data_IF_121572635359
#
_entry.id   IF_121572635359
#
_cell.length_a   1.000
_cell.length_b   1.000
_cell.length_c   1.000
_cell.angle_alpha   90.00
_cell.angle_beta   90.00
_cell.angle_gamma   90.00
#
_symmetry.space_group_name_H-M   'P 1'
#
loop_
_entity.id
_entity.type
_entity.pdbx_description
1 polymer ?
#
# COMPACT_ATOMS: atom_id res chain seq x y z
N UNK A 1 -9.82 21.42 3.48
CA UNK A 1 -9.83 20.55 1.58
C UNK A 1 -9.09 20.36 0.93
N UNK A 2 -8.13 21.45 0.57
CA UNK A 2 -6.81 21.66 0.01
C UNK A 2 -5.45 19.96 -0.54
N UNK A 3 -5.80 19.38 0.57
CA UNK A 3 -5.09 17.72 0.46
C UNK A 3 -5.58 16.63 -0.31
N UNK A 4 -6.76 16.78 -0.64
CA UNK A 4 -7.50 15.99 -1.19
C UNK A 4 -8.16 16.30 -2.85
N UNK A 5 -7.53 15.68 -4.11
CA UNK A 5 -8.08 15.85 -5.51
C UNK A 5 -9.50 15.15 -5.40
N UNK A 6 -9.92 14.35 -4.63
CA UNK A 6 -10.98 13.73 -3.95
C UNK A 6 -11.28 13.61 -2.90
N UNK A 7 -12.84 13.74 -1.87
CA UNK A 7 -12.79 13.44 -1.02
C UNK A 7 -14.49 13.28 -0.04
N UNK A 8 -14.47 12.44 0.43
CA UNK A 8 -15.98 12.53 1.23
C UNK A 8 -16.99 11.67 0.21
N UNK A 9 -18.27 12.22 -0.11
CA UNK A 9 -19.08 11.01 -0.68
C UNK A 9 -18.79 11.17 -2.31
N UNK A 10 -18.08 12.45 -2.57
CA UNK A 10 -17.54 12.35 -4.27
C UNK A 10 -16.64 11.38 -4.73
N UNK A 11 -15.46 10.69 -3.74
CA UNK A 11 -14.37 9.79 -3.47
C UNK A 11 -15.32 8.49 -3.50
N UNK A 12 -16.15 8.10 -2.45
CA UNK A 12 -16.97 7.39 -2.50
C UNK A 12 -17.84 6.75 -3.47
N UNK A 13 -18.54 7.52 -4.31
CA UNK A 13 -19.59 7.20 -5.68
C UNK A 13 -18.40 7.20 -6.54
N UNK A 14 -17.48 7.56 -6.92
CA UNK A 14 -16.66 7.30 -8.02
C UNK A 14 -16.04 5.96 -7.72
N UNK A 15 -15.46 5.50 -6.35
CA UNK A 15 -15.16 3.98 -6.80
C UNK A 15 -16.48 3.10 -6.60
N UNK A 16 -17.48 3.52 -5.97
CA UNK A 16 -18.75 2.08 -6.27
C UNK A 16 -19.35 2.51 -7.40
N UNK A 17 -19.14 3.87 -8.35
CA UNK A 17 -19.96 3.43 -9.60
C UNK A 17 -19.09 3.37 -11.01
N UNK A 18 -17.31 3.41 -10.75
CA UNK A 18 -16.09 2.71 -11.56
C UNK A 18 -16.82 1.44 -12.10
N UNK A 19 -16.50 1.40 -13.21
CA UNK A 19 -17.16 -0.24 -13.55
C UNK A 19 -15.84 -0.26 -14.67
N UNK A 20 -15.34 -1.22 -15.09
CA UNK A 20 -13.67 -1.73 -15.48
C UNK A 20 -13.79 -2.75 -16.49
N UNK A 21 -13.40 -2.95 -17.32
CA UNK A 21 -13.35 -4.47 -18.18
C UNK A 21 -12.09 -4.93 -17.10
N UNK A 22 -12.47 -6.39 -17.57
CA UNK A 22 -11.29 -7.21 -16.96
C UNK A 22 -9.97 -7.29 -17.06
N UNK A 23 -9.99 -6.68 -18.42
CA UNK A 23 -8.18 -6.03 -18.05
C UNK A 23 -7.62 -5.09 -17.70
N UNK A 24 -8.88 -4.10 -16.98
CA UNK A 24 -8.35 -3.02 -16.08
C UNK A 24 -8.22 -3.06 -14.43
N UNK A 25 -7.69 -2.65 -13.91
CA UNK A 25 -7.32 -2.32 -12.32
C UNK A 25 -7.65 -0.61 -12.12
N UNK A 26 -8.23 -0.03 -11.17
CA UNK A 26 -8.59 0.84 -10.64
C UNK A 26 -7.61 1.17 -9.17
N UNK A 27 -6.86 2.35 -9.41
CA UNK A 27 -6.36 2.25 -8.25
C UNK A 27 -6.15 3.39 -7.16
N UNK A 28 -6.93 4.04 -6.08
CA UNK A 28 -6.91 5.23 -5.54
C UNK A 28 -5.61 5.42 -4.51
N UNK A 29 -4.73 5.82 -4.26
CA UNK A 29 -4.12 6.47 -3.15
C UNK A 29 -4.70 7.37 -2.11
N UNK A 30 -5.12 6.74 -1.22
CA UNK A 30 -5.20 7.42 0.36
C UNK A 30 -4.27 7.64 1.24
N UNK A 31 -3.23 7.90 0.76
CA UNK A 31 -2.29 8.57 1.62
C UNK A 31 -1.48 7.20 2.55
N UNK A 32 -0.47 7.78 2.78
CA UNK A 32 0.59 6.75 3.77
C UNK A 32 1.26 5.60 3.12
N UNK A 33 0.70 4.19 2.98
CA UNK A 33 1.03 3.24 2.51
C UNK A 33 -0.71 2.90 2.00
N UNK A 34 -1.80 3.96 2.43
CA UNK A 34 -3.14 2.95 2.04
C UNK A 34 -3.28 2.96 0.98
N UNK A 35 -4.35 1.85 -0.35
CA UNK A 35 -4.61 2.24 -1.47
C UNK A 35 -5.80 1.74 -1.63
N UNK A 36 -7.04 1.98 -2.18
CA UNK A 36 -8.28 1.41 -2.65
C UNK A 36 -7.45 0.81 -4.15
N UNK A 37 -8.26 -0.69 -4.27
CA UNK A 37 -8.08 -1.46 -5.42
C UNK A 37 -9.17 -1.49 -5.84
N UNK A 38 -9.93 -1.24 -7.08
CA UNK A 38 -11.09 -1.95 -7.83
C UNK A 38 -10.78 -3.15 -9.30
N UNK A 39 -11.17 -3.77 -8.99
CA UNK A 39 -10.93 -5.22 -10.31
C UNK A 39 -12.36 -5.49 -10.30
N UNK A 40 -13.02 -5.58 -11.75
CA UNK A 40 -14.07 -5.81 -11.58
C UNK A 40 -15.34 -5.19 -10.56
N UNK A 41 -16.00 -5.63 -9.66
CA UNK A 41 -16.89 -5.37 -8.76
C UNK A 41 -16.07 -5.41 -7.30
N UNK A 42 -14.85 -6.13 -7.47
CA UNK A 42 -14.63 -6.43 -5.97
C UNK A 42 -13.58 -5.19 -5.45
N UNK A 43 -13.44 -5.05 -4.23
CA UNK A 43 -13.21 -3.64 -3.67
C UNK A 43 -12.26 -4.11 -3.05
N UNK A 44 -10.72 -3.97 -2.87
CA UNK A 44 -9.63 -4.19 -1.67
C UNK A 44 -9.03 -2.96 -1.68
N UNK A 45 -8.88 -2.70 -0.02
CA UNK A 45 -7.91 -2.19 0.77
C UNK A 45 -7.07 -2.40 0.92
N UNK A 46 -5.81 -1.45 1.22
CA UNK A 46 -4.32 -2.47 1.48
C UNK A 46 -4.04 -1.23 2.94
N UNK A 47 -3.38 -1.58 3.93
CA UNK A 47 -3.32 -0.40 4.87
C UNK A 47 -4.34 0.59 4.72
N UNK A 48 -5.44 0.90 5.03
CA UNK A 48 -6.32 1.95 4.97
C UNK A 48 -6.05 2.64 6.34
N UNK A 49 -5.84 4.21 6.04
CA UNK A 49 -5.93 5.10 7.91
C UNK A 49 -7.09 6.06 7.14
N UNK A 50 -8.24 5.49 7.61
CA UNK A 50 -9.49 6.29 7.38
C UNK A 50 -9.81 6.85 8.81
N UNK A 51 -8.72 6.73 9.88
CA UNK A 51 -9.25 7.43 10.77
C UNK A 51 -8.40 8.71 11.38
N UNK A 52 -8.32 9.41 12.58
CA UNK A 52 -7.18 9.72 13.11
C UNK A 52 -6.55 8.63 13.63
N UNK A 53 -5.27 8.94 14.19
CA UNK A 53 -4.02 7.96 14.56
C UNK A 53 -4.26 8.34 16.00
N UNK A 54 -4.35 7.24 16.58
CA UNK A 54 -4.77 6.78 17.58
C UNK A 54 -3.56 5.80 18.29
N UNK A 55 -2.12 6.52 18.68
CA UNK A 55 -1.14 5.51 19.04
C UNK A 55 -0.70 6.23 20.35
N UNK A 56 0.39 5.42 21.33
CA UNK A 56 1.05 6.08 22.26
C UNK A 56 2.18 6.91 21.85
N UNK A 57 2.47 7.14 20.52
CA UNK A 57 3.46 7.94 19.72
C UNK A 57 2.79 9.84 19.72
N UNK A 58 1.68 9.52 20.18
CA UNK A 58 1.33 11.04 20.03
C UNK A 58 1.27 11.16 18.37
N UNK A 59 1.35 10.70 17.38
CA UNK A 59 1.64 10.86 16.13
C UNK A 59 0.18 11.81 15.68
N UNK A 60 0.18 12.57 14.60
CA UNK A 60 -0.79 13.16 13.93
C UNK A 60 -0.54 13.42 12.55
N UNK A 61 -1.71 12.93 11.96
CA UNK A 61 -1.71 13.28 10.51
C UNK A 61 -1.68 14.67 9.99
N UNK A 62 -0.49 15.25 8.52
CA UNK A 62 -0.70 16.20 8.22
C UNK A 62 -1.88 16.67 7.21
N UNK A 63 -3.00 15.55 7.11
CA UNK A 63 -4.58 16.26 6.38
C UNK A 63 -5.53 15.21 7.17
N UNK A 64 -6.56 15.73 6.88
CA UNK A 64 -7.74 14.84 7.86
C UNK A 64 -8.20 13.40 6.62
N UNK A 65 -8.55 12.61 7.45
CA UNK A 65 -9.41 11.23 6.73
C UNK A 65 -10.55 11.71 5.00
N UNK A 66 -10.92 11.21 4.23
CA UNK A 66 -11.02 11.60 2.92
C UNK A 66 -12.68 11.14 3.19
N UNK A 67 -12.92 10.32 4.00
CA UNK A 67 -14.31 9.93 4.54
C UNK A 67 -14.49 8.59 6.03
N UNK A 68 -15.52 8.79 6.82
CA UNK A 68 -15.77 7.79 7.62
C UNK A 68 -15.54 6.33 7.32
N UNK A 69 -14.61 5.78 7.82
CA UNK A 69 -14.48 4.30 7.27
C UNK A 69 -15.74 3.48 6.91
N UNK A 70 -16.57 3.98 8.06
CA UNK A 70 -18.22 3.21 7.77
C UNK A 70 -18.79 3.50 6.49
N UNK A 71 -18.38 4.30 5.94
CA UNK A 71 -18.67 4.59 4.29
C UNK A 71 -18.49 4.19 3.16
N UNK A 72 -17.33 3.65 3.66
CA UNK A 72 -16.06 2.86 1.95
C UNK A 72 -17.23 0.89 2.21
N UNK A 73 -17.44 0.65 0.94
CA UNK A 73 -17.52 -0.54 0.85
C UNK A 73 -16.31 -1.49 0.64
N UNK A 74 -15.96 -2.66 0.64
CA UNK A 74 -14.69 -2.97 0.58
C UNK A 74 -15.19 -4.64 0.59
N UNK A 75 -14.68 -5.15 0.16
CA UNK A 75 -15.01 -7.11 0.07
C UNK A 75 -13.59 -7.29 0.81
N UNK A 76 -12.57 -6.93 0.33
CA UNK A 76 -11.09 -7.51 1.32
C UNK A 76 -10.49 -6.23 1.99
N UNK A 77 -9.96 -6.32 3.09
CA UNK A 77 -9.39 -5.35 3.87
C UNK A 77 -8.22 -6.02 4.44
N UNK A 78 -6.78 -5.76 3.96
CA UNK A 78 -5.37 -5.99 4.34
C UNK A 78 -4.45 -5.17 5.27
N UNK A 79 -3.79 -5.83 5.86
CA UNK A 79 -2.84 -4.79 6.89
C UNK A 79 -1.33 -5.36 6.20
N UNK A 80 -0.79 -4.84 6.27
CA UNK A 80 1.11 -5.10 6.40
C UNK A 80 1.41 -5.47 7.66
N UNK A 81 0.93 -4.75 8.43
CA UNK A 81 1.50 -5.17 10.37
C UNK A 81 0.99 -4.03 11.01
N UNK A 82 1.07 -4.39 12.25
CA UNK A 82 0.10 -3.77 13.42
C UNK A 82 0.46 -2.34 14.36
N UNK A 83 1.24 -1.58 13.12
CA UNK A 83 1.19 -0.35 13.81
C UNK A 83 0.00 0.84 12.90
N UNK A 84 -0.42 1.78 13.57
CA UNK A 84 -1.21 2.24 14.08
C UNK A 84 -1.40 3.52 12.99
N UNK A 85 -0.47 3.26 12.28
CA UNK A 85 -0.46 4.32 10.57
C UNK A 85 -0.67 2.95 9.50
N UNK A 86 -1.08 2.17 9.47
CA UNK A 86 -1.09 0.92 9.00
C UNK A 86 -2.65 -0.39 9.24
N UNK A 87 -2.38 -0.64 10.15
CA UNK A 87 -3.29 -1.09 11.20
C UNK A 87 -4.49 -0.15 12.42
N UNK A 88 -5.06 0.62 11.61
CA UNK A 88 -6.11 1.17 12.47
C UNK A 88 -7.18 0.85 13.15
N UNK A 89 -6.92 1.21 14.24
CA UNK A 89 -8.34 0.68 15.36
C UNK A 89 -9.20 1.02 14.68
N UNK A 90 -9.90 2.40 14.65
CA UNK A 90 -10.96 3.10 14.35
C UNK A 90 -11.60 2.85 12.63
N UNK A 91 -10.51 2.99 11.97
CA UNK A 91 -10.43 2.35 10.57
C UNK A 91 -11.24 1.02 10.59
N UNK A 92 -10.31 0.09 10.84
CA UNK A 92 -10.75 -1.67 10.98
C UNK A 92 -12.49 -2.01 11.40
N UNK A 93 -12.45 -0.68 12.47
CA UNK A 93 -13.60 -1.33 13.61
C UNK A 93 -14.58 -0.63 12.55
N UNK A 94 -14.48 0.52 11.70
CA UNK A 94 -15.54 1.37 10.90
C UNK A 94 -15.99 0.62 9.82
N UNK A 95 -14.73 -0.20 8.91
CA UNK A 95 -14.48 -1.16 8.23
C UNK A 95 -15.90 -2.24 8.07
N UNK A 96 -15.84 -3.04 9.51
CA UNK A 96 -16.26 -4.53 10.12
C UNK A 96 -17.49 -3.86 10.19
N UNK A 97 -18.13 -2.77 9.90
CA UNK A 97 -19.55 -2.62 9.84
C UNK A 97 -20.24 -3.52 8.67
N UNK A 98 -19.30 -3.31 7.31
CA UNK A 98 -19.55 -3.76 6.54
C UNK A 98 -19.86 -5.61 6.92
N UNK A 99 -20.68 -6.56 6.52
CA UNK A 99 -20.29 -7.84 6.99
C UNK A 99 -19.64 -8.67 5.79
N UNK A 100 -19.55 -8.27 4.65
CA UNK A 100 -18.84 -8.80 3.66
C UNK A 100 -17.73 -8.66 3.59
N UNK A 101 -17.22 -7.92 4.55
CA UNK A 101 -15.37 -7.71 4.31
C UNK A 101 -14.77 -8.61 5.27
N UNK A 102 -13.83 -8.82 5.33
CA UNK A 102 -12.49 -9.85 5.00
C UNK A 102 -11.57 -8.81 5.17
N UNK A 103 -10.89 -9.81 6.42
CA UNK A 103 -9.42 -8.93 6.77
C UNK A 103 -8.43 -10.28 7.42
N UNK A 104 -7.21 -9.96 5.45
CA UNK A 104 -6.23 -10.26 6.00
C UNK A 104 -5.40 -9.87 6.73
N UNK A 105 -4.19 -10.43 7.56
CA UNK A 105 -3.38 -9.68 8.51
C UNK A 105 -2.37 -10.82 8.82
N UNK A 106 -1.20 -10.03 8.87
CA UNK A 106 -0.04 -11.52 9.43
C UNK A 106 -0.31 -12.06 10.74
N UNK A 107 -0.26 -13.01 11.24
CA UNK A 107 -0.12 -13.85 11.89
C UNK A 107 -0.21 -13.25 13.10
N UNK A 108 1.09 -12.65 13.44
CA UNK A 108 1.17 -11.91 14.59
C UNK A 108 0.30 -10.77 14.90
N UNK A 109 -0.23 -10.64 14.14
CA UNK A 109 -1.70 -9.28 14.32
C UNK A 109 -2.74 -9.63 15.03
N UNK A 110 -3.06 -11.22 14.63
CA UNK A 110 -4.62 -11.45 15.18
C UNK A 110 -4.73 -10.96 16.67
N UNK A 111 -4.16 -11.05 17.75
CA UNK A 111 -4.45 -10.33 18.95
C UNK A 111 -4.70 -8.96 18.90
N UNK A 112 -3.97 -8.29 18.28
CA UNK A 112 -4.66 -6.69 18.36
C UNK A 112 -5.59 -6.66 17.20
N UNK A 113 -5.97 -7.46 16.23
CA UNK A 113 -7.25 -7.89 15.80
C UNK A 113 -8.49 -7.84 16.44
N UNK A 114 -7.96 -8.71 17.52
CA UNK A 114 -9.40 -9.54 18.36
C UNK A 114 -9.52 -8.26 19.32
N UNK A 115 -8.57 -7.84 19.69
CA UNK A 115 -8.67 -6.59 20.69
C UNK A 115 -9.75 -5.12 20.21
N UNK A 116 -9.44 -4.84 18.23
CA UNK A 116 -10.33 -3.88 17.65
C UNK A 116 -11.48 -4.53 17.32
N UNK A 117 -11.75 -5.64 17.98
CA UNK A 117 -12.90 -6.41 18.04
C UNK A 117 -13.66 -6.55 16.17
N UNK A 118 -12.81 -6.96 15.99
CA UNK A 118 -12.76 -7.60 14.33
C UNK A 118 -13.20 -9.21 14.35
N UNK A 119 -14.48 -9.75 13.75
CA UNK A 119 -14.79 -11.00 14.19
C UNK A 119 -13.83 -12.18 13.61
N UNK A 120 -13.71 -12.66 14.86
CA UNK A 120 -13.10 -14.13 14.09
C UNK A 120 -12.86 -15.07 12.75
N UNK A 121 -14.39 -15.11 12.41
CA UNK A 121 -14.08 -15.63 11.63
C UNK A 121 -14.56 -14.98 9.79
N UNK A 122 -14.10 -13.39 10.22
CA UNK A 122 -13.32 -12.96 9.15
C UNK A 122 -12.27 -12.43 9.12
N UNK A 123 -11.31 -13.06 9.85
CA UNK A 123 -9.96 -13.18 9.74
C UNK A 123 -9.39 -14.03 9.30
N UNK A 124 -8.64 -13.49 8.47
CA UNK A 124 -7.35 -14.62 7.23
C UNK A 124 -6.09 -14.52 8.25
N UNK A 125 -5.48 -14.85 8.74
CA UNK A 125 -4.13 -15.27 9.13
C UNK A 125 -3.20 -15.29 8.53
N UNK A 126 -2.11 -14.78 8.27
CA UNK A 126 -0.82 -14.86 7.04
C UNK A 126 0.40 -15.04 7.48
N UNK A 127 0.77 -15.44 6.69
CA UNK A 127 2.84 -15.44 7.02
C UNK A 127 3.30 -15.60 5.89
N UNK A 128 4.59 -15.43 5.89
CA UNK A 128 5.48 -15.48 4.41
C UNK A 128 5.35 -16.50 3.47
N UNK A 129 5.02 -16.83 2.59
CA UNK A 129 4.76 -17.78 1.66
C UNK A 129 3.42 -18.12 1.14
N UNK A 130 2.43 -17.26 2.17
CA UNK A 130 0.74 -17.95 2.28
C UNK A 130 0.38 -17.44 0.62
N UNK A 131 -0.34 -17.85 -0.24
CA UNK A 131 -0.52 -17.83 -0.98
C UNK A 131 -2.59 -18.17 -1.27
N UNK A 132 -3.46 -16.72 -1.00
CA UNK A 132 -4.76 -17.07 -0.73
C UNK A 132 -5.39 -16.54 -2.08
N UNK A 133 -6.29 -17.17 -2.68
CA UNK A 133 -7.08 -17.12 -3.80
C UNK A 133 -8.32 -16.00 -3.31
N UNK A 134 -9.19 -15.08 -3.36
CA UNK A 134 -10.12 -14.12 -2.66
C UNK A 134 -10.82 -13.18 -3.95
N UNK A 135 -11.81 -13.60 -4.27
CA UNK A 135 -13.19 -12.77 -4.32
C UNK A 135 -12.25 -12.56 -5.69
N UNK A 136 -11.46 -12.90 -6.70
CA UNK A 136 -11.19 -12.33 -8.07
C UNK A 136 -9.79 -11.39 -7.88
N UNK A 137 -9.04 -11.92 -6.28
CA UNK A 137 -7.67 -11.33 -6.46
C UNK A 137 -6.95 -12.63 -6.07
N UNK A 138 -5.45 -12.33 -6.60
CA UNK A 138 -4.74 -13.56 -5.48
C UNK A 138 -4.00 -12.79 -4.51
N UNK A 139 -3.57 -13.17 -3.33
CA UNK A 139 -2.65 -12.59 -2.39
C UNK A 139 -1.69 -13.77 -2.01
N UNK A 140 -0.57 -13.28 -2.65
CA UNK A 140 0.77 -14.11 -1.80
C UNK A 140 1.32 -12.88 -0.68
N UNK A 141 1.28 -13.23 0.63
CA UNK A 141 2.49 -12.61 1.23
C UNK A 141 4.03 -13.55 1.45
N UNK A 142 5.06 -12.38 1.76
CA UNK A 142 6.10 -12.44 1.82
C UNK A 142 6.75 -11.21 2.78
N UNK A 143 7.97 -11.87 3.74
CA UNK A 143 8.17 -11.12 4.96
C UNK A 143 8.68 -9.52 4.45
N UNK A 144 8.37 -8.79 5.21
CA UNK A 144 8.89 -7.44 5.66
C UNK A 144 9.93 -7.70 6.50
N UNK A 145 11.06 -6.48 6.18
CA UNK A 145 12.31 -6.07 7.10
C UNK A 145 12.07 -4.76 7.97
N UNK A 146 11.19 -4.78 8.74
CA UNK A 146 10.92 -4.25 9.97
C UNK A 146 11.62 -3.84 10.92
N UNK A 147 12.38 -3.08 11.46
CA UNK A 147 13.07 -3.04 12.74
C UNK A 147 12.84 -3.86 13.96
N UNK A 148 11.83 -3.67 14.74
CA UNK A 148 11.05 -4.47 15.60
C UNK A 148 10.90 -5.55 15.24
N UNK A 149 10.65 -6.22 14.15
CA UNK A 149 10.41 -7.50 14.38
C UNK A 149 11.43 -8.63 13.58
N UNK A 150 12.89 -8.27 13.14
CA UNK A 150 14.28 -8.83 12.95
C UNK A 150 14.57 -9.51 13.84
N UNK A 151 14.10 -8.90 15.24
CA UNK A 151 14.99 -9.15 16.39
C UNK A 151 14.64 -10.38 16.73
N UNK A 152 13.37 -10.47 16.54
CA UNK A 152 12.59 -11.78 17.22
C UNK A 152 12.82 -12.84 16.05
N UNK A 153 13.78 -13.48 16.12
CA UNK A 153 13.91 -14.75 14.69
C UNK A 153 13.39 -15.56 14.91
N UNK A 154 12.45 -15.80 15.67
CA UNK A 154 10.88 -16.84 16.50
C UNK A 154 9.92 -16.08 15.50
N UNK A 155 9.53 -14.88 15.21
CA UNK A 155 8.16 -14.55 14.59
C UNK A 155 8.32 -14.04 13.07
N UNK A 156 8.22 -14.83 12.35
CA UNK A 156 7.86 -14.42 11.08
C UNK A 156 6.97 -13.90 10.05
N UNK A 157 5.77 -13.24 11.07
CA UNK A 157 4.59 -13.33 10.65
C UNK A 157 4.39 -11.73 11.60
N UNK A 158 4.75 -10.67 11.62
CA UNK A 158 4.92 -9.91 12.38
C UNK A 158 4.35 -8.31 11.05
N UNK A 159 5.81 -8.48 10.29
CA UNK A 159 5.35 -7.64 9.22
C UNK A 159 5.55 -8.19 8.19
N UNK A 160 4.99 -7.88 6.54
CA UNK A 160 4.48 -8.77 5.48
C UNK A 160 4.49 -7.72 4.21
N UNK A 161 4.53 -7.41 2.99
CA UNK A 161 4.54 -7.45 2.10
C UNK A 161 3.48 -8.42 1.43
N UNK A 162 3.02 -8.09 0.32
CA UNK A 162 2.07 -8.30 -0.28
C UNK A 162 2.11 -8.36 -2.08
N UNK A 163 2.07 -9.18 -2.88
CA UNK A 163 1.94 -9.36 -4.13
C UNK A 163 0.26 -9.62 -4.01
N UNK A 164 -0.41 -8.72 -4.87
CA UNK A 164 -1.67 -8.87 -5.35
C UNK A 164 -1.64 -9.38 -6.81
N UNK A 165 -2.70 -10.19 -7.57
CA UNK A 165 -3.01 -10.29 -8.66
C UNK A 165 -4.10 -9.78 -8.90
N UNK A 166 -4.50 -9.66 -9.64
CA UNK A 166 -6.13 -9.09 -10.50
C UNK A 166 -6.02 -9.34 -11.75
N UNK A 167 -6.45 -10.38 -12.25
CA UNK A 167 -6.61 -11.03 -13.57
C UNK A 167 -4.97 -11.05 -14.51
N UNK A 168 -4.96 -10.40 -15.15
CA UNK A 168 -3.63 -10.33 -15.50
C UNK A 168 -2.54 -8.90 -14.62
N UNK A 169 -2.59 -8.33 -13.72
CA UNK A 169 -1.80 -7.24 -13.33
C UNK A 169 -1.36 -7.46 -12.02
N UNK A 170 -0.36 -7.02 -11.38
CA UNK A 170 0.76 -7.67 -10.76
C UNK A 170 1.23 -6.44 -9.84
N UNK A 171 0.43 -6.69 -8.71
CA UNK A 171 0.66 -4.99 -7.67
C UNK A 171 1.78 -5.84 -6.31
N UNK A 172 2.79 -4.84 -6.31
CA UNK A 172 3.76 -5.14 -5.17
C UNK A 172 3.66 -4.35 -4.46
N UNK A 173 2.74 -4.16 -3.14
CA UNK A 173 3.13 -3.85 -1.79
C UNK A 173 4.61 -4.19 -0.98
N UNK A 174 4.72 -2.96 -0.37
CA UNK A 174 6.09 -3.64 0.24
C UNK A 174 6.21 -3.31 1.59
N UNK A 175 4.58 -2.71 1.80
CA UNK A 175 4.63 -2.21 3.49
C UNK A 175 5.63 -1.40 4.25
N UNK A 176 6.04 -1.27 5.24
CA UNK A 176 7.19 -0.88 5.93
C UNK A 176 8.33 -1.82 6.12
N UNK A 177 9.44 -0.69 4.95
CA UNK A 177 10.27 -2.10 5.25
C UNK A 177 11.85 -1.20 4.76
N UNK A 178 12.87 -2.03 5.09
CA UNK A 178 14.28 -1.82 4.45
C UNK A 178 14.51 -2.60 3.64
N UNK A 179 15.65 -2.43 2.90
CA UNK A 179 16.35 -3.83 2.04
C UNK A 179 17.02 -4.84 2.67
N UNK A 180 16.63 -6.08 3.10
CA UNK A 180 17.56 -7.49 3.31
C UNK A 180 17.89 -8.36 2.07
N UNK A 181 18.97 -8.98 2.48
CA UNK A 181 19.14 -10.15 1.39
C UNK A 181 18.08 -11.07 1.12
N UNK A 182 17.39 -11.14 2.02
CA UNK A 182 16.20 -12.36 1.95
C UNK A 182 14.97 -11.61 1.53
N UNK A 183 14.41 -10.30 1.84
CA UNK A 183 13.87 -9.72 1.02
C UNK A 183 14.02 -9.78 -0.23
N UNK A 184 15.57 -8.92 -0.61
CA UNK A 184 15.73 -8.70 -2.57
C UNK A 184 15.62 -10.34 -2.87
N UNK A 185 16.20 -11.22 -2.65
CA UNK A 185 16.16 -12.92 -3.59
C UNK A 185 14.85 -13.05 -3.36
N UNK A 186 13.72 -12.66 -2.48
CA UNK A 186 12.36 -12.79 -2.23
C UNK A 186 11.96 -12.00 -3.58
N UNK A 187 12.01 -10.82 -3.63
CA UNK A 187 11.26 -9.91 -4.52
C UNK A 187 11.71 -10.56 -6.20
N UNK A 188 13.12 -10.57 -5.95
CA UNK A 188 13.38 -10.85 -7.80
C UNK A 188 12.87 -12.10 -8.00
N UNK A 189 12.52 -13.12 -7.03
CA UNK A 189 11.87 -14.57 -7.64
C UNK A 189 10.40 -14.22 -7.80
N UNK A 190 9.55 -13.40 -7.11
CA UNK A 190 8.27 -12.88 -7.48
C UNK A 190 8.23 -12.50 -9.14
N UNK A 191 7.07 -13.20 -9.90
CA UNK A 191 6.68 -12.20 -11.14
C UNK A 191 6.74 -10.68 -11.09
N UNK A 192 7.39 -10.10 -12.08
CA UNK A 192 8.05 -8.49 -12.56
C UNK A 192 6.76 -8.21 -12.19
N UNK A 193 6.46 -6.85 -11.02
CA UNK A 193 5.36 -6.15 -10.58
C UNK A 193 5.09 -4.69 -12.27
N UNK A 194 3.58 -4.92 -12.74
CA UNK A 194 2.96 -4.20 -13.04
C UNK A 194 3.05 -2.90 -12.44
N UNK A 195 2.54 -2.89 -11.16
CA UNK A 195 2.73 -1.66 -10.06
C UNK A 195 3.68 -1.90 -8.65
N UNK A 196 4.83 -1.25 -8.34
CA UNK A 196 5.40 -1.49 -7.15
C UNK A 196 4.98 -0.38 -6.50
N UNK A 197 4.69 -0.42 -5.42
CA UNK A 197 4.61 0.41 -4.08
C UNK A 197 5.43 0.40 -3.17
N UNK A 198 6.25 1.24 -2.77
CA UNK A 198 7.53 1.43 -1.97
C UNK A 198 7.70 2.46 -1.16
N UNK A 199 7.96 1.98 0.14
CA UNK A 199 8.07 3.11 1.11
C UNK A 199 9.26 4.00 0.76
N UNK A 200 9.05 5.57 1.10
CA UNK A 200 10.38 6.24 0.66
C UNK A 200 10.70 6.83 2.24
N UNK A 201 10.01 7.28 3.26
CA UNK A 201 10.49 7.73 4.31
C UNK A 201 11.77 8.53 4.82
N UNK A 202 12.88 7.06 4.49
CA UNK A 202 13.93 7.00 4.65
C UNK A 202 14.37 6.58 6.38
N UNK A 203 15.21 6.86 6.93
CA UNK A 203 15.61 7.06 8.17
C UNK A 203 16.74 7.48 8.72
N UNK A 204 16.75 8.45 9.83
CA UNK A 204 17.79 9.08 10.84
C UNK A 204 17.80 9.17 11.97
N UNK A 205 18.94 9.51 12.41
CA UNK A 205 19.25 9.13 13.80
C UNK A 205 17.99 10.20 14.54
N UNK A 206 17.78 11.55 14.22
CA UNK A 206 16.45 11.89 15.41
C UNK A 206 15.44 11.36 15.57
N UNK A 207 14.60 10.72 13.98
CA UNK A 207 13.53 9.80 14.21
C UNK A 207 13.55 8.60 14.86
N UNK A 208 14.75 8.11 14.52
CA UNK A 208 14.83 6.65 15.49
C UNK A 208 15.15 6.71 17.03
N UNK A 209 15.59 8.00 17.29
CA UNK A 209 15.68 8.23 18.72
C UNK A 209 14.02 8.71 19.27
N UNK A 210 13.12 9.28 18.85
CA UNK A 210 11.82 8.76 18.68
C UNK A 210 11.14 7.56 18.53
N UNK A 211 11.75 6.42 18.66
CA UNK A 211 11.04 5.46 18.62
C UNK A 211 10.34 5.48 17.09
N UNK A 212 11.10 6.44 15.89
CA UNK A 212 10.13 6.66 14.68
C UNK A 212 11.01 5.88 13.45
N UNK A 213 10.79 4.39 13.24
CA UNK A 213 11.35 3.44 12.48
C UNK A 213 11.49 3.98 11.06
N UNK A 214 12.21 3.69 10.75
CA UNK A 214 12.62 4.12 9.21
C UNK A 214 12.21 3.23 8.38
N UNK A 215 12.42 3.35 6.55
CA UNK A 215 12.16 2.73 5.97
C UNK A 215 13.56 2.62 4.40
N UNK A 216 12.72 2.08 3.31
CA UNK A 216 13.87 2.35 2.36
C UNK A 216 14.01 3.97 1.97
N UNK A 217 15.18 4.48 1.93
CA UNK A 217 15.72 6.26 1.04
C UNK A 217 15.20 5.98 -0.32
N UNK A 218 15.06 6.83 -0.59
CA UNK A 218 14.16 6.88 -1.70
C UNK A 218 14.94 7.08 -2.82
N UNK A 219 16.28 7.01 -2.28
CA UNK A 219 17.40 6.96 -3.95
C UNK A 219 17.15 4.85 -3.88
N UNK A 220 17.02 4.07 -2.73
CA UNK A 220 17.19 3.00 -2.25
C UNK A 220 15.69 1.98 -3.10
N UNK A 221 14.58 2.85 -3.05
CA UNK A 221 13.40 2.59 -3.39
C UNK A 221 13.27 2.54 -4.92
N UNK A 222 13.69 3.76 -5.83
CA UNK A 222 14.66 3.73 -7.00
C UNK A 222 15.48 2.75 -7.47
N UNK A 223 16.67 2.68 -6.91
CA UNK A 223 17.04 1.60 -7.31
C UNK A 223 16.61 0.02 -7.54
N UNK A 224 15.89 -0.48 -6.45
CA UNK A 224 15.16 -1.48 -6.24
C UNK A 224 13.57 -1.69 -7.67
N UNK A 225 13.62 -0.82 -7.97
CA UNK A 225 12.13 -0.41 -8.68
C UNK A 225 12.53 -0.85 -10.07
N UNK A 226 13.93 -0.04 -10.64
CA UNK A 226 14.83 -0.54 -11.51
C UNK A 226 14.93 -1.95 -11.75
N UNK A 227 15.66 -2.62 -10.35
CA UNK A 227 16.06 -3.72 -10.58
C UNK A 227 15.28 -4.81 -10.55
N UNK A 228 13.91 -4.77 -10.14
CA UNK A 228 13.18 -5.43 -10.19
C UNK A 228 11.88 -5.39 -11.40
N UNK A 229 12.53 -4.41 -12.29
CA UNK A 229 12.08 -3.99 -13.99
C UNK A 229 10.54 -3.59 -13.95
N UNK A 230 10.14 -2.85 -12.74
CA UNK A 230 8.86 -2.73 -12.03
C UNK A 230 7.86 -1.56 -13.46
N UNK A 231 7.17 -1.99 -13.96
CA UNK A 231 6.42 -1.58 -14.72
C UNK A 231 6.04 0.35 -14.63
N UNK A 232 5.58 0.41 -13.56
CA UNK A 232 5.49 1.44 -12.64
C UNK A 232 5.41 1.87 -11.43
N UNK A 233 5.95 2.38 -10.77
CA UNK A 233 6.49 2.78 -9.19
C UNK A 233 5.83 3.77 -9.04
N UNK A 234 4.79 3.61 -7.66
CA UNK A 234 4.45 4.55 -6.52
C UNK A 234 5.13 4.34 -5.59
N UNK A 235 5.76 5.67 -5.16
CA UNK A 235 6.69 5.77 -4.20
C UNK A 235 5.62 6.28 -2.30
N UNK A 236 5.49 5.57 -1.26
CA UNK A 236 4.54 5.28 -0.48
C UNK A 236 5.16 6.18 0.32
N UNK A 237 4.91 5.86 2.07
CA UNK A 237 5.02 6.54 3.27
C UNK A 237 5.98 7.78 3.71
N UNK A 238 5.49 8.98 2.75
CA UNK A 238 5.81 10.27 2.64
C UNK A 238 5.11 10.89 3.02
N UNK A 239 3.80 11.64 3.36
CA UNK A 239 2.83 12.52 3.72
C UNK A 239 2.25 12.61 4.56
N UNK A 240 1.62 11.49 5.04
CA UNK A 240 0.91 11.36 6.19
C UNK A 240 1.10 11.99 7.59
N UNK A 241 2.31 11.00 8.35
CA UNK A 241 2.54 11.42 9.41
C UNK A 241 3.14 12.56 9.83
N UNK A 242 2.76 13.50 11.00
CA UNK A 242 3.28 14.97 11.39
C UNK A 242 5.08 14.15 11.58
N UNK A 243 5.87 14.50 10.95
CA UNK A 243 7.70 14.56 11.26
C UNK A 243 8.86 13.20 10.55
N UNK A 244 7.44 12.82 10.11
CA UNK A 244 7.89 11.37 9.04
C UNK A 244 7.55 11.82 7.47
N UNK A 245 7.74 12.97 6.99
CA UNK A 245 7.43 13.40 5.43
C UNK A 245 8.37 13.29 5.17
N UNK A 246 8.47 12.98 3.87
CA UNK A 246 9.98 13.58 2.70
C UNK A 246 9.23 13.90 1.39
N UNK A 247 9.56 14.51 0.98
CA UNK A 247 9.75 15.16 -0.65
C UNK A 247 9.60 13.93 -1.79
N UNK A 248 8.59 13.74 -2.52
CA UNK A 248 8.61 12.58 -3.06
C UNK A 248 9.32 12.93 -4.28
N UNK A 249 9.59 14.02 -4.52
CA UNK A 249 10.84 14.05 -6.07
C UNK A 249 11.96 13.73 -5.91
N UNK A 250 12.41 13.66 -4.72
CA UNK A 250 13.87 13.01 -4.43
C UNK A 250 13.48 11.46 -4.98
N UNK A 251 12.64 10.86 -5.09
CA UNK A 251 12.34 9.28 -5.10
C UNK A 251 12.65 9.96 -6.80
N UNK A 252 11.71 10.63 -7.98
CA UNK A 252 11.58 10.53 -9.52
C UNK A 252 12.80 11.81 -9.65
N UNK A 253 13.80 11.71 -8.78
CA UNK A 253 14.56 12.25 -9.58
C UNK A 253 15.95 11.43 -9.53
N UNK A 254 15.94 10.68 -8.13
CA UNK A 254 17.10 9.80 -8.45
C UNK A 254 16.53 8.24 -9.54
N UNK A 255 15.04 8.14 -9.64
CA UNK A 255 14.37 7.12 -10.68
C UNK A 255 14.94 7.72 -11.91
N UNK A 256 14.96 8.58 -12.35
CA UNK A 256 15.16 9.52 -13.49
C UNK A 256 17.02 9.51 -14.31
N UNK A 257 17.52 9.32 -12.70
CA UNK A 257 18.77 9.37 -12.86
C UNK A 257 19.43 7.76 -13.19
N UNK A 258 18.92 6.92 -12.71
CA UNK A 258 19.24 5.60 -12.71
C UNK A 258 18.04 4.84 -14.73
N UNK A 259 16.89 5.19 -14.67
CA UNK A 259 16.48 5.24 -15.85
C UNK A 259 15.58 6.14 -16.62
N UNK A 260 15.85 6.88 -17.35
CA UNK A 260 15.34 7.95 -17.63
C UNK A 260 14.14 7.90 -18.35
N UNK A 261 14.15 6.05 -18.88
CA UNK A 261 12.22 5.58 -19.01
C UNK A 261 11.36 5.41 -18.24
N UNK A 262 11.88 4.89 -16.67
CA UNK A 262 11.17 4.31 -16.41
C UNK A 262 10.04 5.30 -15.90
N UNK A 263 8.59 4.52 -15.68
CA UNK A 263 7.66 5.02 -15.50
C UNK A 263 7.55 5.35 -13.56
N UNK A 264 7.22 6.22 -13.28
CA UNK A 264 6.19 6.44 -11.83
C UNK A 264 5.25 7.46 -11.91
N UNK A 265 4.55 7.09 -10.66
CA UNK A 265 3.33 8.35 -10.35
C UNK A 265 3.45 8.94 -9.54
N UNK A 266 2.98 9.62 -8.95
CA UNK A 266 2.88 10.52 -7.59
C UNK A 266 1.33 11.25 -7.68
N UNK A 267 0.35 10.47 -7.65
CA UNK A 267 -0.84 10.42 -7.27
C UNK A 267 -0.82 11.69 -6.32
N UNK A 268 -2.31 12.57 -6.74
CA UNK A 268 -3.06 13.36 -5.45
C UNK A 268 -4.13 12.50 -5.29
N UNK A 269 -3.92 12.95 -3.48
CA UNK A 269 -4.57 11.69 -2.86
C UNK A 269 -6.23 12.03 -3.43
N UNK A 270 -6.49 11.16 -3.38
CA UNK A 270 -8.06 10.40 -3.75
C UNK A 270 -8.35 10.69 -5.06
N UNK A 271 -7.13 10.56 -5.89
CA UNK A 271 -6.67 10.41 -7.49
C UNK A 271 -7.19 9.39 -8.24
N UNK A 272 -7.74 9.10 -9.02
CA UNK A 272 -8.03 7.33 -9.56
C UNK A 272 -7.11 7.07 -10.36
N UNK A 273 -5.95 6.58 -10.67
CA UNK A 273 -5.31 5.93 -11.57
C UNK A 273 -5.91 4.35 -12.57
N UNK A 274 -5.68 4.40 -13.66
CA UNK A 274 -5.81 3.23 -13.99
C UNK A 274 -4.93 2.71 -14.98
N UNK A 275 -4.88 1.18 -14.53
CA UNK A 275 -3.97 0.40 -14.79
C UNK A 275 -4.76 -0.94 -15.90
N UNK A 276 -3.85 -0.98 -17.14
CA UNK A 276 -4.35 -2.12 -17.94
C UNK A 276 -3.31 -3.28 -17.85
N UNK A 277 -3.96 -4.50 -18.05
CA UNK A 277 -2.54 -5.29 -18.41
C UNK A 277 -2.75 -5.19 -19.71
N UNK A 278 -1.29 -5.82 -20.23
CA UNK A 278 -1.57 -6.14 -21.77
C UNK A 278 -1.84 -7.71 -22.09
N UNK A 279 -3.18 -7.77 -22.43
CA UNK A 279 -3.48 -9.08 -23.36
C UNK A 279 -2.60 -9.65 -24.70
N UNK A 280 -1.65 -8.61 -24.78
CA UNK A 280 -0.63 -9.60 -25.79
C UNK A 280 0.76 -10.32 -25.23
N UNK A 281 1.22 -9.52 -24.30
CA UNK A 281 2.64 -9.73 -23.60
C UNK A 281 2.47 -11.31 -22.41
N UNK A 282 3.20 -12.06 -22.93
CA UNK A 282 2.98 -13.67 -21.71
C UNK A 282 4.17 -12.70 -20.85
N UNK A 283 5.03 -11.75 -20.88
CA UNK A 283 5.77 -11.27 -20.03
C UNK A 283 6.01 -9.66 -19.82
N UNK A 284 5.26 -8.90 -20.85
CA UNK A 284 5.43 -7.46 -20.66
C UNK A 284 3.95 -7.25 -20.02
N UNK A 285 3.68 -6.17 -19.27
CA UNK A 285 2.42 -5.32 -18.95
C UNK A 285 3.15 -3.83 -20.00
N UNK A 286 2.12 -3.44 -21.15
CA UNK A 286 2.30 -1.41 -21.29
C UNK A 286 1.68 -0.78 -20.43
N UNK A 287 1.99 -0.27 -19.08
CA UNK A 287 1.39 0.68 -18.65
C UNK A 287 1.55 2.09 -19.63
N UNK A 288 0.22 2.35 -20.41
CA UNK A 288 0.10 3.76 -20.50
C UNK A 288 0.43 4.57 -19.30
N UNK A 289 1.39 5.17 -19.10
CA UNK A 289 1.94 6.20 -17.94
C UNK A 289 0.69 7.32 -17.88
N UNK A 290 -0.13 7.48 -17.27
CA UNK A 290 -1.29 8.95 -17.36
C UNK A 290 -0.15 10.14 -17.74
N UNK A 291 -0.50 11.07 -18.29
CA UNK A 291 0.20 12.13 -18.61
C UNK A 291 0.29 13.08 -17.37
N UNK A 292 1.79 13.47 -17.34
CA UNK A 292 1.88 14.24 -15.90
C UNK A 292 0.44 15.06 -15.98
N UNK A 293 0.11 14.94 -14.81
CA UNK A 293 -1.41 15.99 -14.04
C UNK A 293 -0.93 16.87 -14.23
N UNK A 294 -1.16 17.87 -14.93
CA UNK A 294 -0.61 19.80 -15.35
C UNK A 294 -0.68 20.38 -14.17
N UNK A 295 -0.47 19.77 -12.81
CA UNK A 295 -0.57 20.19 -11.16
C UNK A 295 0.38 20.42 -11.04
N UNK A 296 1.70 20.01 -11.64
CA UNK A 296 3.14 20.75 -11.23
C UNK A 296 3.17 22.18 -11.85
N UNK A 297 2.42 23.20 -11.75
CA UNK A 297 3.33 24.75 -11.94
C UNK A 297 3.36 25.26 -10.43
N UNK A 298 4.58 25.43 -10.24
CA UNK A 298 5.24 26.07 -9.09
C UNK A 298 4.50 25.83 -7.63
#
# INVERSE_FOLDING_TARGET
>A
MEHWHRSGQALLNEISTTRLPASQLAVWSIGQCGFIFKYEETVVCIDPVLSDLTGPSGSRRCYPAPFAPEALRTDLVLCTHGHADHMAKDTLRGLARHLAARFVLPAGCSALAAEYGIPADRITTVQEGSILPLGGVTVRAFSAAHPEHILDAGDPGMALGYQLTFGGCTVVHLGDTYLTPHLYETLQALPRPDLLLAPINGQDFFRTQRNCIGNLEAEEAAQLAVRLGAACTIPTHYDMVQGNTVDPLRFAAALRQLDPAACFALPALGERLLFQADAGRKDSSVFSCPPPSSSIQR
#
